data_IF_746256768356
#
_entry.id   IF_746256768356
#
_cell.length_a   1.000
_cell.length_b   1.000
_cell.length_c   1.000
_cell.angle_alpha   90.00
_cell.angle_beta   90.00
_cell.angle_gamma   90.00
#
_symmetry.space_group_name_H-M   'P 1'
#
loop_
_entity.id
_entity.type
_entity.pdbx_description
1 polymer ?
#
# COMPACT_ATOMS: atom_id res chain seq x y z
N UNK A 1 42.71 7.80 -30.70
CA UNK A 1 42.34 6.41 -30.86
C UNK A 1 40.99 5.95 -31.09
N UNK A 2 39.68 6.98 -31.13
CA UNK A 2 38.44 6.70 -31.78
C UNK A 2 38.56 6.84 -33.21
N UNK A 3 39.36 7.88 -33.66
CA UNK A 3 39.49 7.43 -36.15
C UNK A 3 40.61 5.88 -35.86
N UNK A 4 41.25 5.98 -35.26
CA UNK A 4 42.02 4.23 -35.55
C UNK A 4 41.70 3.14 -35.46
N UNK A 5 40.24 3.05 -34.40
CA UNK A 5 39.03 2.35 -34.45
C UNK A 5 38.24 1.83 -35.37
N UNK A 6 38.07 3.22 -36.18
CA UNK A 6 36.82 3.38 -36.95
C UNK A 6 37.85 3.25 -38.35
N UNK A 7 39.01 2.78 -38.24
CA UNK A 7 39.54 2.00 -39.73
C UNK A 7 39.73 0.76 -40.42
N UNK A 8 39.37 -0.09 -38.66
CA UNK A 8 39.43 -1.02 -39.12
C UNK A 8 38.07 -2.36 -39.02
N UNK A 9 36.87 -1.18 -38.98
CA UNK A 9 35.64 -1.64 -39.02
C UNK A 9 35.09 -2.22 -40.34
N UNK A 10 35.94 -1.42 -41.54
CA UNK A 10 35.16 -2.31 -42.76
C UNK A 10 34.17 -1.19 -43.49
N UNK A 11 33.92 -0.48 -44.29
CA UNK A 11 32.90 0.11 -44.72
C UNK A 11 31.39 -0.24 -44.68
N UNK A 12 31.12 -1.75 -44.63
CA UNK A 12 30.05 -2.27 -44.76
C UNK A 12 29.55 -2.37 -42.67
N UNK A 13 30.22 -2.00 -42.31
CA UNK A 13 29.47 -2.15 -40.29
C UNK A 13 28.64 -1.05 -39.92
N UNK A 14 29.18 0.09 -41.14
CA UNK A 14 28.58 1.50 -40.72
C UNK A 14 27.12 1.42 -40.43
N UNK A 15 26.47 1.13 -41.84
CA UNK A 15 25.08 0.60 -41.88
C UNK A 15 24.16 0.27 -40.69
N UNK A 16 25.11 -0.95 -40.44
CA UNK A 16 24.40 -2.24 -39.34
C UNK A 16 24.25 -0.86 -38.19
N UNK A 17 25.42 -0.68 -38.01
CA UNK A 17 25.41 0.73 -36.34
C UNK A 17 24.59 1.71 -36.49
N UNK A 18 24.12 2.56 -37.54
CA UNK A 18 23.53 3.17 -37.81
C UNK A 18 22.31 2.95 -37.40
N UNK A 19 21.11 1.82 -38.25
CA UNK A 19 19.92 1.00 -37.81
C UNK A 19 20.21 0.43 -36.82
N UNK A 20 21.34 0.33 -36.00
CA UNK A 20 20.76 -0.27 -34.64
C UNK A 20 20.53 0.88 -33.78
N UNK A 21 21.57 1.91 -33.81
CA UNK A 21 21.16 3.55 -32.75
C UNK A 21 19.98 4.27 -33.77
N UNK A 22 19.64 4.21 -34.80
CA UNK A 22 18.09 4.34 -34.58
C UNK A 22 17.01 3.68 -33.81
N UNK A 23 17.46 2.53 -34.28
CA UNK A 23 16.28 1.33 -33.41
C UNK A 23 16.68 1.55 -32.08
N UNK A 24 17.60 1.57 -31.19
CA UNK A 24 17.43 2.03 -30.09
C UNK A 24 16.77 3.07 -29.66
N UNK A 25 17.19 4.70 -30.42
CA UNK A 25 16.51 5.58 -30.57
C UNK A 25 15.65 5.67 -30.39
N UNK A 26 14.93 5.23 -32.04
CA UNK A 26 13.31 5.09 -31.76
C UNK A 26 12.46 3.51 -30.94
N UNK A 27 13.54 3.19 -30.46
CA UNK A 27 12.66 2.29 -28.70
C UNK A 27 12.15 3.38 -27.92
N UNK A 28 13.51 4.01 -27.80
CA UNK A 28 13.65 5.12 -26.49
C UNK A 28 12.66 6.29 -27.05
N UNK A 29 12.69 6.44 -28.29
CA UNK A 29 11.29 7.85 -28.27
C UNK A 29 10.27 6.95 -28.23
N UNK A 30 9.72 6.29 -28.82
CA UNK A 30 8.71 5.64 -28.71
C UNK A 30 8.11 5.33 -27.26
N UNK A 31 8.88 4.90 -26.58
CA UNK A 31 8.84 4.67 -25.02
C UNK A 31 8.34 4.96 -24.29
N UNK A 32 9.13 6.75 -24.66
CA UNK A 32 8.94 8.30 -23.94
C UNK A 32 7.43 8.54 -24.56
N UNK A 33 7.18 8.58 -25.78
CA UNK A 33 6.04 8.34 -25.88
C UNK A 33 4.65 8.12 -25.94
N UNK A 34 4.79 7.45 -24.90
CA UNK A 34 3.54 6.67 -24.51
C UNK A 34 3.07 7.43 -23.17
N UNK A 35 4.24 8.07 -22.66
CA UNK A 35 4.01 9.60 -21.56
C UNK A 35 3.63 10.69 -22.43
N UNK A 36 2.58 11.14 -22.14
CA UNK A 36 1.96 12.43 -22.59
C UNK A 36 3.17 13.70 -22.55
N UNK A 37 3.75 14.90 -23.00
CA UNK A 37 5.00 15.18 -22.78
C UNK A 37 4.73 16.40 -20.91
N UNK A 38 4.92 16.50 -19.93
CA UNK A 38 4.49 17.17 -18.97
C UNK A 38 3.76 16.82 -18.01
N UNK A 39 3.33 15.29 -17.70
CA UNK A 39 2.83 14.45 -16.80
C UNK A 39 3.68 13.58 -16.42
N UNK A 40 4.08 13.31 -15.22
CA UNK A 40 4.56 12.40 -15.01
C UNK A 40 4.10 11.72 -13.66
N UNK A 41 4.14 10.06 -13.66
CA UNK A 41 3.99 9.47 -12.43
C UNK A 41 5.11 9.15 -11.99
N UNK A 42 4.73 9.56 -10.20
CA UNK A 42 5.91 9.36 -9.36
C UNK A 42 5.30 7.97 -8.02
N UNK A 43 5.79 7.23 -7.75
CA UNK A 43 5.61 6.28 -7.20
C UNK A 43 6.66 6.58 -5.46
N UNK A 44 5.49 6.62 -4.35
CA UNK A 44 6.64 6.59 -3.55
C UNK A 44 6.12 5.58 -2.43
N UNK A 45 7.33 4.68 -1.56
CA UNK A 45 6.38 3.88 -0.80
C UNK A 45 6.99 3.69 0.72
N UNK A 46 5.96 3.04 1.81
CA UNK A 46 6.04 3.34 3.23
C UNK A 46 7.55 3.03 3.59
N UNK A 47 7.93 1.81 3.30
CA UNK A 47 9.25 1.58 3.47
C UNK A 47 10.08 1.04 2.65
N UNK A 48 11.31 0.84 2.30
CA UNK A 48 12.35 0.11 1.24
C UNK A 48 12.89 -1.13 2.24
N UNK A 49 13.02 -1.37 3.13
CA UNK A 49 12.87 -2.62 4.29
C UNK A 49 11.91 -3.04 4.84
N UNK A 50 11.31 -3.88 4.63
CA UNK A 50 9.72 -4.68 5.45
C UNK A 50 10.07 -5.82 5.54
N UNK A 51 9.45 -6.71 6.98
CA UNK A 51 9.38 -7.79 7.20
C UNK A 51 8.57 -8.20 5.94
N UNK A 52 8.85 -9.95 6.09
CA UNK A 52 7.57 -10.81 5.50
C UNK A 52 6.46 -10.36 6.16
N UNK A 53 4.99 -10.66 5.49
CA UNK A 53 4.22 -10.40 5.75
C UNK A 53 3.71 -8.67 6.35
N UNK A 54 4.76 -7.79 6.67
CA UNK A 54 4.44 -6.28 6.61
C UNK A 54 3.39 -5.77 5.83
N UNK A 55 2.57 -5.14 5.95
CA UNK A 55 1.71 -4.31 5.13
C UNK A 55 2.58 -3.41 4.29
N UNK A 56 2.91 -3.08 2.94
CA UNK A 56 3.52 -2.07 1.90
C UNK A 56 2.38 -0.68 1.66
N UNK A 57 2.60 0.15 2.52
CA UNK A 57 1.65 1.43 1.71
C UNK A 57 2.36 1.88 0.47
N UNK A 58 1.17 2.57 -0.62
CA UNK A 58 2.19 3.22 -1.37
C UNK A 58 1.59 4.46 -1.80
N UNK A 59 1.85 5.72 -2.59
CA UNK A 59 1.29 6.62 -2.88
C UNK A 59 2.16 6.85 -4.50
N UNK A 60 0.36 6.61 -5.57
CA UNK A 60 1.12 7.04 -6.97
C UNK A 60 0.67 8.17 -7.24
N UNK A 61 1.16 8.65 -7.81
CA UNK A 61 1.14 10.32 -8.18
C UNK A 61 0.72 10.65 -9.67
N UNK A 62 0.54 11.49 -10.02
CA UNK A 62 0.44 12.73 -11.50
C UNK A 62 0.87 14.00 -10.95
N UNK A 63 2.25 13.91 -11.74
CA UNK A 63 2.36 15.70 -11.44
C UNK A 63 2.45 16.00 -13.06
N UNK A 64 2.17 17.62 -12.78
CA UNK A 64 2.37 18.06 -14.25
C UNK A 64 4.06 19.05 -13.91
N UNK A 65 4.62 18.59 -14.82
CA UNK A 65 6.13 19.22 -14.81
C UNK A 65 6.16 20.13 -16.16
N UNK A 66 4.97 20.47 -16.49
CA UNK A 66 5.13 21.45 -17.67
C UNK A 66 4.72 22.94 -17.25
N UNK A 67 5.15 23.82 -17.80
CA UNK A 67 5.10 25.32 -17.16
C UNK A 67 3.39 25.76 -17.49
N UNK A 68 2.24 24.75 -18.42
CA UNK A 68 1.22 25.17 -18.80
C UNK A 68 0.21 24.18 -17.71
N UNK A 69 -1.09 24.84 -17.85
CA UNK A 69 -1.99 23.67 -17.63
C UNK A 69 -2.23 22.42 -18.30
N UNK A 70 -1.97 21.19 -17.69
CA UNK A 70 -2.49 20.16 -18.24
C UNK A 70 -3.73 19.79 -17.89
N UNK A 71 -4.84 19.10 -18.96
CA UNK A 71 -5.93 18.25 -18.60
C UNK A 71 -5.72 16.61 -19.23
N UNK A 72 -5.99 15.72 -18.32
CA UNK A 72 -5.97 14.58 -18.01
C UNK A 72 -6.93 13.95 -17.95
N UNK A 73 -7.50 12.54 -19.39
CA UNK A 73 -8.54 11.90 -18.50
C UNK A 73 -8.11 10.37 -17.74
N UNK A 74 -8.22 9.83 -16.66
CA UNK A 74 -7.75 9.00 -16.34
C UNK A 74 -8.96 8.58 -15.87
N UNK A 75 -8.74 7.12 -15.40
CA UNK A 75 -9.64 6.33 -14.62
C UNK A 75 -8.90 6.83 -12.99
N UNK A 76 -9.63 7.29 -11.74
CA UNK A 76 -9.49 7.41 -10.80
C UNK A 76 -8.77 6.28 -9.65
N UNK A 77 -8.05 5.49 -10.68
CA UNK A 77 -8.01 4.86 -9.73
C UNK A 77 -5.98 4.19 -10.33
N UNK A 78 -5.91 4.03 -9.07
CA UNK A 78 -3.90 3.78 -9.20
C UNK A 78 -4.03 2.24 -9.05
N UNK A 79 -3.31 1.37 -9.54
CA UNK A 79 -2.73 0.07 -9.75
C UNK A 79 -1.22 -0.18 -9.26
N UNK A 80 -0.70 -1.15 -8.96
CA UNK A 80 0.48 -1.16 -8.57
C UNK A 80 1.03 -2.34 -9.20
N UNK A 81 2.16 -2.87 -10.38
CA UNK A 81 2.61 -4.12 -9.82
C UNK A 81 4.00 -4.62 -9.34
N UNK A 82 4.24 -5.50 -9.07
CA UNK A 82 5.08 -5.97 -8.38
C UNK A 82 5.79 -6.98 -9.55
N UNK A 83 7.38 -6.74 -9.31
CA UNK A 83 8.72 -7.21 -9.74
C UNK A 83 9.50 -8.18 -9.28
N UNK A 84 9.51 -9.67 -9.95
CA UNK A 84 10.83 -10.05 -9.28
C UNK A 84 11.76 -10.31 -10.14
N UNK A 85 13.26 -9.55 -9.61
CA UNK A 85 14.65 -10.09 -10.93
C UNK A 85 14.36 -11.21 -11.00
N UNK A 86 14.38 -11.44 -12.35
CA UNK A 86 14.52 -12.79 -13.21
C UNK A 86 16.23 -12.65 -13.30
N UNK A 87 17.07 -13.34 -14.42
CA UNK A 87 18.50 -13.08 -14.65
C UNK A 87 18.94 -12.50 -15.69
N UNK A 88 17.95 -11.76 -16.84
CA UNK A 88 17.91 -10.33 -17.60
C UNK A 88 16.71 -9.56 -17.32
N UNK A 89 15.39 -9.62 -16.73
CA UNK A 89 14.44 -9.17 -16.42
C UNK A 89 13.52 -9.25 -15.64
N UNK A 90 13.01 -7.68 -15.02
CA UNK A 90 12.21 -7.88 -13.95
C UNK A 90 10.83 -8.50 -14.39
N UNK A 91 10.67 -10.02 -14.28
CA UNK A 91 8.94 -10.59 -14.18
C UNK A 91 8.11 -9.97 -13.16
N UNK A 92 7.19 -9.24 -13.76
CA UNK A 92 6.21 -8.27 -13.40
C UNK A 92 4.87 -9.12 -13.41
N UNK A 93 4.15 -8.89 -12.20
CA UNK A 93 2.92 -9.88 -11.64
C UNK A 93 1.71 -8.62 -11.38
N UNK A 94 0.54 -8.94 -11.79
CA UNK A 94 -0.23 -8.30 -11.22
C UNK A 94 -0.61 -8.60 -9.54
N UNK A 95 -0.52 -7.61 -8.88
CA UNK A 95 -0.57 -7.89 -7.61
C UNK A 95 -2.26 -8.59 -7.04
N UNK A 96 -2.94 -8.63 -7.66
CA UNK A 96 -4.57 -8.55 -7.69
C UNK A 96 -4.84 -9.81 -8.89
N UNK A 97 -4.16 -10.70 -8.79
CA UNK A 97 -4.75 -12.23 -9.60
C UNK A 97 -5.98 -12.79 -8.89
N UNK A 98 -6.76 -12.43 -7.77
CA UNK A 98 -7.28 -13.50 -6.62
C UNK A 98 -9.03 -13.43 -6.61
N UNK A 99 -9.66 -12.89 -7.46
CA UNK A 99 -10.57 -13.13 -7.57
C UNK A 99 -11.86 -12.37 -6.85
N UNK A 100 -11.40 -11.73 -5.70
CA UNK A 100 -12.03 -10.33 -5.12
C UNK A 100 -12.65 -9.30 -6.32
N UNK A 101 -13.73 -9.51 -6.50
CA UNK A 101 -14.09 -8.65 -8.03
C UNK A 101 -13.59 -7.30 -7.68
N UNK A 102 -12.28 -6.97 -7.97
CA UNK A 102 -12.40 -4.95 -7.87
C UNK A 102 -13.51 -5.12 -9.12
N UNK A 103 -14.77 -4.17 -8.29
CA UNK A 103 -15.85 -4.12 -9.02
C UNK A 103 -15.36 -2.93 -10.46
N UNK A 104 -16.38 -2.91 -11.86
CA UNK A 104 -16.08 -2.40 -12.31
C UNK A 104 -15.32 -1.37 -12.28
N UNK A 105 -14.45 -0.36 -12.88
CA UNK A 105 -13.50 0.17 -12.73
C UNK A 105 -14.36 1.24 -12.80
N UNK A 106 -14.05 2.67 -12.10
CA UNK A 106 -14.70 3.81 -11.91
C UNK A 106 -14.95 4.30 -13.52
N UNK A 107 -15.57 5.07 -13.97
CA UNK A 107 -16.30 5.69 -14.84
C UNK A 107 -14.97 6.72 -15.07
N UNK A 108 -14.43 7.01 -16.24
CA UNK A 108 -13.11 8.04 -16.68
C UNK A 108 -13.42 9.47 -16.45
N UNK A 109 -12.26 10.03 -15.63
CA UNK A 109 -12.68 11.37 -15.20
C UNK A 109 -11.50 12.56 -15.52
N UNK A 110 -11.82 13.48 -15.91
CA UNK A 110 -11.14 14.42 -16.05
C UNK A 110 -10.78 15.07 -15.39
N UNK A 111 -9.18 15.36 -15.18
CA UNK A 111 -8.58 16.16 -14.13
C UNK A 111 -8.05 16.85 -14.71
N UNK A 112 -7.87 18.80 -13.93
CA UNK A 112 -7.34 19.58 -14.72
C UNK A 112 -6.04 19.64 -13.87
N UNK A 113 -4.82 19.79 -13.97
CA UNK A 113 -3.55 19.91 -13.23
C UNK A 113 -2.82 21.46 -13.32
N UNK A 114 -3.00 22.42 -12.85
CA UNK A 114 -1.85 23.52 -12.59
C UNK A 114 -0.81 23.07 -12.81
N UNK A 115 0.72 23.86 -12.72
CA UNK A 115 2.08 23.71 -12.89
C UNK A 115 2.20 23.00 -11.85
N UNK A 116 3.55 21.99 -11.41
CA UNK A 116 3.39 21.49 -10.48
C UNK A 116 2.43 20.95 -9.53
N UNK A 117 1.31 21.12 -9.76
CA UNK A 117 0.24 20.71 -9.09
C UNK A 117 0.34 18.74 -9.39
N UNK A 118 -0.32 17.91 -7.80
CA UNK A 118 0.04 16.83 -7.96
C UNK A 118 -1.28 16.01 -7.57
N UNK A 119 -1.46 15.18 -8.53
CA UNK A 119 -2.65 14.11 -8.36
C UNK A 119 -2.55 13.72 -7.38
N UNK A 120 -2.56 12.77 -6.06
CA UNK A 120 -2.61 11.61 -5.38
C UNK A 120 -3.46 10.54 -5.25
N UNK A 121 -3.27 9.63 -5.61
CA UNK A 121 -4.04 8.30 -5.71
C UNK A 121 -3.22 7.46 -4.88
N UNK A 122 -3.77 7.51 -3.54
CA UNK A 122 -3.36 6.50 -2.31
C UNK A 122 -3.65 4.88 -2.76
N UNK A 123 -2.57 4.12 -2.69
CA UNK A 123 -2.90 2.39 -2.68
C UNK A 123 -2.30 1.63 -1.55
N UNK A 124 -2.61 0.46 -1.58
CA UNK A 124 -1.88 -0.51 -0.26
C UNK A 124 -2.09 -2.06 -1.21
N UNK A 125 -0.65 -2.22 -0.79
CA UNK A 125 -0.32 -3.67 -1.07
C UNK A 125 -0.40 -4.33 0.30
N UNK A 126 -0.90 -5.63 -0.16
CA UNK A 126 -1.46 -6.43 1.09
C UNK A 126 -0.50 -7.70 0.72
N UNK A 127 -0.01 -8.42 2.02
CA UNK A 127 0.97 -9.84 1.35
C UNK A 127 0.01 -10.63 0.94
N UNK A 128 -1.29 -10.31 0.97
CA UNK A 128 -2.30 -11.99 0.97
C UNK A 128 -2.95 -12.17 -0.55
N UNK A 129 -2.99 -11.24 -1.34
CA UNK A 129 -3.70 -10.98 -2.44
C UNK A 129 -4.30 -12.45 -2.69
N UNK A 130 -5.51 -12.68 -2.65
CA UNK A 130 -6.35 -14.05 -2.48
C UNK A 130 -5.56 -15.13 -3.89
N UNK A 131 -4.45 -15.40 -4.26
CA UNK A 131 -4.04 -16.21 -5.14
C UNK A 131 -3.36 -17.69 -4.30
N UNK A 132 -3.43 -18.94 -4.44
CA UNK A 132 -2.69 -19.70 -3.81
C UNK A 132 -1.14 -20.38 -4.00
N UNK A 133 -0.56 -19.15 -4.78
CA UNK A 133 0.91 -19.03 -5.18
C UNK A 133 1.90 -18.28 -5.05
N UNK A 134 1.63 -16.97 -4.86
CA UNK A 134 2.54 -16.14 -5.12
C UNK A 134 2.25 -14.60 -4.47
N UNK A 135 2.27 -14.59 -2.92
CA UNK A 135 2.19 -13.51 -2.42
C UNK A 135 3.49 -12.99 -2.13
N UNK A 136 4.42 -12.38 -3.01
CA UNK A 136 5.33 -11.87 -2.77
C UNK A 136 6.26 -11.52 -1.67
N UNK A 137 5.13 -11.05 -0.84
CA UNK A 137 5.95 -10.19 0.37
C UNK A 137 6.27 -11.12 1.50
N UNK A 138 5.95 -12.68 1.13
CA UNK A 138 6.30 -13.69 2.21
C UNK A 138 7.26 -14.19 2.54
N UNK A 139 8.07 -13.94 1.76
CA UNK A 139 9.12 -14.59 1.64
C UNK A 139 10.50 -13.89 1.49
N UNK A 140 11.60 -13.30 2.79
CA UNK A 140 12.80 -12.74 2.31
C UNK A 140 13.41 -12.15 1.00
N UNK A 141 13.92 -11.30 0.51
CA UNK A 141 14.01 -11.24 -1.05
C UNK A 141 14.37 -9.52 -1.47
N UNK A 142 14.43 -9.53 -2.88
CA UNK A 142 14.17 -7.95 -3.16
C UNK A 142 13.28 -8.31 -4.07
N UNK A 143 11.81 -7.02 -3.84
CA UNK A 143 10.68 -6.95 -4.96
C UNK A 143 11.15 -5.13 -5.56
N UNK A 144 10.21 -5.18 -6.57
CA UNK A 144 10.21 -4.05 -7.47
C UNK A 144 8.55 -3.77 -7.55
N UNK A 145 8.55 -2.53 -7.10
CA UNK A 145 7.64 -2.10 -7.01
C UNK A 145 7.04 -0.55 -8.09
N UNK A 146 5.71 -1.15 -8.39
CA UNK A 146 5.58 -0.04 -9.88
C UNK A 146 4.13 0.27 -9.63
N UNK A 147 4.35 1.95 -9.75
CA UNK A 147 3.05 2.61 -9.81
C UNK A 147 2.20 2.54 -10.95
N UNK A 148 1.06 2.37 -11.51
CA UNK A 148 0.57 3.13 -13.06
C UNK A 148 -0.71 3.64 -12.45
N UNK A 149 -1.41 4.77 -13.22
CA UNK A 149 -2.31 5.47 -13.84
C UNK A 149 -2.59 5.07 -15.12
N UNK A 150 -3.82 4.80 -15.62
CA UNK A 150 -4.83 4.47 -16.31
C UNK A 150 -5.21 5.60 -17.02
N UNK A 151 -5.15 6.47 -18.29
CA UNK A 151 -5.69 7.30 -18.99
C UNK A 151 -6.42 6.10 -19.91
N UNK A 152 -7.78 7.57 -20.50
CA UNK A 152 -8.61 6.90 -21.73
C UNK A 152 -7.86 6.53 -23.05
N UNK A 153 -6.38 7.41 -23.09
CA UNK A 153 -5.64 7.41 -24.39
C UNK A 153 -4.48 7.18 -24.16
N UNK A 154 -3.83 7.13 -22.64
CA UNK A 154 -2.33 7.22 -22.48
C UNK A 154 -2.26 6.46 -21.14
N UNK A 155 -0.70 6.27 -20.78
CA UNK A 155 -0.87 4.79 -19.49
C UNK A 155 0.57 6.02 -19.15
N UNK A 156 0.24 5.66 -17.56
CA UNK A 156 1.34 6.63 -16.61
C UNK A 156 1.72 5.62 -16.04
N UNK A 157 3.40 5.32 -16.24
CA UNK A 157 4.33 4.30 -15.03
C UNK A 157 4.88 5.05 -14.42
N UNK A 158 5.29 5.02 -12.90
CA UNK A 158 6.38 5.49 -12.36
C UNK A 158 7.97 4.22 -12.53
N UNK A 159 8.50 5.20 -12.68
CA UNK A 159 9.90 4.61 -12.46
C UNK A 159 9.72 3.33 -10.86
N UNK A 160 10.29 1.88 -11.11
CA UNK A 160 9.94 1.02 -10.29
C UNK A 160 10.93 1.55 -8.96
N UNK A 161 10.39 0.94 -7.99
CA UNK A 161 11.35 1.15 -6.77
C UNK A 161 11.64 0.15 -5.99
N UNK A 162 12.36 -0.02 -5.55
CA UNK A 162 12.99 -1.52 -5.01
C UNK A 162 13.00 -1.43 -3.79
N UNK A 163 12.18 -2.24 -3.45
CA UNK A 163 12.00 -2.97 -1.72
C UNK A 163 12.67 -4.42 -1.60
N UNK A 164 13.22 -4.13 -0.19
CA UNK A 164 13.95 -5.07 0.38
C UNK A 164 13.10 -5.95 0.99
N UNK A 165 12.52 -7.19 1.02
CA UNK A 165 12.01 -8.36 2.32
C UNK A 165 13.14 -8.22 3.24
N UNK A 166 13.74 -8.59 4.59
CA UNK A 166 13.86 -8.49 5.14
C UNK A 166 14.01 -9.86 5.63
N UNK A 167 15.09 -10.45 6.46
CA UNK A 167 15.02 -12.26 6.94
C UNK A 167 14.91 -11.83 8.22
N UNK A 168 13.67 -12.01 9.07
CA UNK A 168 13.47 -11.89 10.22
C UNK A 168 14.43 -12.70 11.07
N UNK A 169 14.89 -11.95 12.53
CA UNK A 169 15.98 -12.67 13.35
C UNK A 169 15.68 -12.00 14.38
N UNK A 170 16.10 -13.37 15.41
CA UNK A 170 15.49 -13.45 16.78
C UNK A 170 14.14 -13.86 17.16
N UNK A 171 13.12 -12.48 17.75
CA UNK A 171 12.00 -12.85 17.93
C UNK A 171 11.26 -12.51 17.07
N UNK A 172 11.59 -11.76 16.06
CA UNK A 172 10.89 -11.79 14.93
C UNK A 172 11.02 -12.91 13.73
N UNK A 173 12.05 -13.50 13.98
CA UNK A 173 11.90 -15.15 13.27
C UNK A 173 11.31 -15.91 13.95
N UNK A 174 10.99 -16.54 15.32
CA UNK A 174 9.96 -16.82 15.78
C UNK A 174 8.27 -16.78 15.54
N UNK A 175 8.09 -15.32 15.81
CA UNK A 175 6.48 -14.76 15.35
C UNK A 175 6.74 -14.98 13.48
N UNK A 176 7.73 -14.61 12.44
CA UNK A 176 7.54 -15.45 11.30
C UNK A 176 7.08 -16.93 11.61
N UNK A 177 8.08 -17.41 11.82
CA UNK A 177 7.65 -19.18 11.23
C UNK A 177 6.22 -19.91 12.55
N UNK A 178 6.20 -19.17 13.29
CA UNK A 178 4.44 -19.30 14.08
C UNK A 178 3.05 -18.59 13.02
N UNK A 179 3.50 -17.03 12.38
CA UNK A 179 2.77 -16.54 11.12
C UNK A 179 2.87 -18.07 9.98
N UNK A 180 3.47 -18.03 9.55
CA UNK A 180 3.65 -19.07 8.39
C UNK A 180 3.40 -21.08 8.70
N UNK A 181 3.30 -21.28 9.83
CA UNK A 181 2.81 -22.36 9.99
C UNK A 181 1.40 -22.84 10.85
N UNK A 182 0.93 -21.61 11.99
CA UNK A 182 0.81 -22.15 12.98
C UNK A 182 -0.88 -20.59 12.73
N UNK A 183 0.02 -19.39 12.06
CA UNK A 183 -1.14 -18.50 12.00
C UNK A 183 -1.94 -18.15 10.99
N UNK A 184 -1.66 -19.08 9.78
CA UNK A 184 -2.61 -19.31 8.50
C UNK A 184 -3.93 -19.96 8.51
N UNK A 185 -4.48 -20.53 10.03
CA UNK A 185 -5.49 -21.25 9.99
C UNK A 185 -6.22 -20.84 10.81
N UNK A 186 -7.07 -19.11 10.43
CA UNK A 186 -7.79 -18.93 11.52
C UNK A 186 -9.31 -19.56 10.73
N UNK A 187 -10.40 -19.86 11.44
CA UNK A 187 -11.64 -20.66 11.82
C UNK A 187 -12.30 -19.91 10.34
N UNK A 188 -12.94 -20.09 10.05
CA UNK A 188 -13.71 -19.70 9.05
C UNK A 188 -14.92 -18.44 9.62
N UNK A 189 -14.94 -18.95 10.97
CA UNK A 189 -15.91 -18.17 11.39
C UNK A 189 -15.32 -16.68 11.67
N UNK A 190 -14.10 -16.67 11.60
CA UNK A 190 -13.25 -15.47 11.76
C UNK A 190 -13.76 -14.34 10.63
N UNK A 191 -14.19 -14.92 9.60
CA UNK A 191 -14.59 -13.76 8.21
C UNK A 191 -15.67 -12.97 8.38
N UNK A 192 -15.54 -12.32 7.93
CA UNK A 192 -16.92 -11.11 8.03
C UNK A 192 -18.47 -11.71 7.25
N UNK A 193 -18.84 -11.83 8.42
CA UNK A 193 -20.72 -12.67 8.29
C UNK A 193 -21.25 -12.48 6.69
N UNK A 194 -20.61 -10.97 6.29
CA UNK A 194 -21.45 -10.91 4.84
C UNK A 194 -20.73 -11.50 3.73
N UNK A 195 -19.61 -11.85 4.11
CA UNK A 195 -18.44 -12.61 3.17
C UNK A 195 -18.87 -13.81 3.49
N UNK A 196 -18.97 -14.58 4.55
CA UNK A 196 -19.69 -16.04 4.66
C UNK A 196 -21.08 -15.72 4.03
N UNK A 197 -21.66 -15.43 4.05
CA UNK A 197 -23.19 -15.13 3.28
C UNK A 197 -22.67 -15.57 1.94
N UNK A 198 -22.37 -14.10 1.55
CA UNK A 198 -21.98 -14.61 -0.06
C UNK A 198 -20.99 -15.79 -0.95
N UNK A 199 -20.51 -16.25 0.13
CA UNK A 199 -19.77 -17.95 -0.09
C UNK A 199 -21.13 -18.62 -0.09
N UNK A 200 -21.97 -18.80 1.27
CA UNK A 200 -22.83 -19.55 1.02
C UNK A 200 -23.77 -19.47 -0.13
N UNK A 201 -24.28 -18.65 -0.67
CA UNK A 201 -24.98 -18.02 -1.80
C UNK A 201 -24.54 -18.44 -2.66
N UNK A 202 -22.97 -18.79 -3.13
CA UNK A 202 -22.37 -19.31 -4.73
C UNK A 202 -22.03 -20.77 -4.21
N UNK A 203 -22.86 -21.58 -2.73
CA UNK A 203 -23.02 -22.78 -2.81
C UNK A 203 -21.78 -23.48 -2.31
N UNK A 204 -20.20 -22.97 -2.09
CA UNK A 204 -19.23 -23.08 -1.32
C UNK A 204 -19.88 -23.77 -0.23
N UNK A 205 -19.01 -24.75 0.56
CA UNK A 205 -19.49 -25.25 1.98
C UNK A 205 -18.28 -24.46 2.72
N UNK A 206 -18.89 -24.43 3.82
CA UNK A 206 -17.54 -23.78 5.39
C UNK A 206 -15.88 -24.62 4.94
N UNK A 207 -16.26 -25.51 5.13
CA UNK A 207 -14.86 -26.07 5.13
C UNK A 207 -13.90 -26.14 4.01
N UNK A 208 -14.52 -25.32 2.72
CA UNK A 208 -14.14 -25.02 1.31
C UNK A 208 -13.88 -23.50 1.56
N UNK A 209 -14.00 -22.45 2.45
CA UNK A 209 -13.44 -21.38 2.44
C UNK A 209 -12.54 -21.10 2.93
N UNK A 210 -11.82 -20.33 2.50
CA UNK A 210 -10.37 -20.12 2.45
C UNK A 210 -10.34 -19.50 3.72
N UNK A 211 -9.67 -19.57 4.74
CA UNK A 211 -9.03 -19.35 5.98
C UNK A 211 -7.99 -18.10 6.14
N UNK A 212 -8.37 -17.33 6.61
CA UNK A 212 -7.53 -15.77 6.45
C UNK A 212 -6.34 -15.97 7.48
N UNK A 213 -4.74 -15.80 7.08
CA UNK A 213 -3.88 -15.61 8.41
C UNK A 213 -4.48 -14.56 8.58
N UNK A 214 -3.69 -14.52 10.29
CA UNK A 214 -3.77 -13.66 11.48
C UNK A 214 -3.01 -12.33 10.70
N UNK A 215 -1.83 -12.37 9.50
CA UNK A 215 -0.69 -11.31 9.11
C UNK A 215 -1.64 -10.62 8.36
N UNK A 216 -2.98 -11.12 8.06
CA UNK A 216 -4.29 -10.12 7.02
C UNK A 216 -4.79 -9.32 7.84
N UNK A 217 -5.02 -9.31 9.30
CA UNK A 217 -5.48 -8.13 10.06
C UNK A 217 -4.33 -7.08 10.41
N UNK A 218 -3.02 -7.04 10.14
CA UNK A 218 -2.16 -6.17 10.89
C UNK A 218 -2.01 -5.18 10.34
N UNK A 219 -2.55 -4.49 9.09
CA UNK A 219 -2.99 -3.34 8.58
C UNK A 219 -4.44 -2.31 8.01
N UNK A 220 -5.50 -3.24 8.41
CA UNK A 220 -6.83 -3.22 7.72
C UNK A 220 -7.92 -2.40 7.00
N UNK A 221 -7.05 -1.69 6.56
CA UNK A 221 -7.83 -0.40 6.07
C UNK A 221 -8.96 -0.78 4.91
N UNK A 222 -8.95 -1.74 4.26
CA UNK A 222 -9.90 -2.36 3.66
C UNK A 222 -11.00 -3.14 3.86
N UNK A 223 -11.03 -3.46 5.47
CA UNK A 223 -11.69 -4.20 6.21
C UNK A 223 -12.71 -3.65 7.34
N UNK A 224 -12.47 -2.27 7.13
CA UNK A 224 -13.61 -1.44 8.00
C UNK A 224 -14.74 -1.81 7.27
N UNK A 225 -15.77 -1.93 8.51
CA UNK A 225 -17.12 -1.98 7.81
C UNK A 225 -17.60 -3.37 7.64
N UNK A 226 -16.42 -4.30 8.08
CA UNK A 226 -17.23 -5.70 8.06
C UNK A 226 -17.52 -6.16 9.48
N UNK A 227 -18.51 -6.87 9.18
CA UNK A 227 -19.03 -7.98 11.03
C UNK A 227 -18.21 -8.91 11.24
N UNK A 228 -17.31 -8.55 11.71
CA UNK A 228 -16.49 -9.70 12.25
C UNK A 228 -16.93 -10.21 13.89
N UNK A 229 -16.82 -11.43 14.22
CA UNK A 229 -16.83 -11.33 15.80
C UNK A 229 -15.36 -11.18 16.67
N UNK A 230 -15.60 -11.81 17.83
CA UNK A 230 -14.72 -11.28 19.10
C UNK A 230 -13.05 -11.88 18.59
N UNK A 231 -13.72 -13.02 17.91
CA UNK A 231 -12.47 -13.88 17.65
C UNK A 231 -10.86 -13.65 17.21
N UNK A 232 -10.58 -12.84 15.91
CA UNK A 232 -9.55 -11.97 15.34
C UNK A 232 -9.03 -11.18 16.55
N UNK A 233 -9.47 -10.87 17.20
CA UNK A 233 -9.15 -9.77 17.68
C UNK A 233 -8.88 -10.68 19.59
N UNK A 234 -9.27 -11.53 19.40
CA UNK A 234 -8.41 -12.41 20.74
C UNK A 234 -7.21 -12.77 19.81
N UNK A 235 -6.95 -13.44 18.93
CA UNK A 235 -5.97 -14.08 18.21
C UNK A 235 -4.83 -13.41 17.78
N UNK A 236 -4.97 -12.03 17.53
CA UNK A 236 -4.43 -10.90 17.63
C UNK A 236 -3.65 -10.77 18.92
N UNK A 237 -4.48 -10.29 20.02
CA UNK A 237 -3.62 -10.20 21.18
C UNK A 237 -2.76 -11.04 22.10
N UNK A 238 -3.74 -12.55 21.60
CA UNK A 238 -2.67 -13.46 22.10
C UNK A 238 -1.50 -13.75 21.46
N UNK A 239 -1.28 -13.32 20.14
CA UNK A 239 -0.33 -13.29 19.09
C UNK A 239 1.23 -12.13 19.73
N UNK A 240 0.20 -11.03 19.88
CA UNK A 240 0.94 -9.73 20.51
C UNK A 240 1.55 -9.86 21.76
N UNK A 241 1.07 -10.68 22.85
CA UNK A 241 1.52 -11.00 24.02
C UNK A 241 2.70 -12.00 23.89
N UNK A 242 2.56 -13.36 22.76
CA UNK A 242 3.19 -14.14 22.68
C UNK A 242 4.33 -13.68 22.21
N UNK A 243 4.58 -12.93 21.88
CA UNK A 243 5.72 -12.35 20.53
C UNK A 243 5.51 -10.30 21.07
N UNK A 244 5.90 -10.02 22.03
CA UNK A 244 5.82 -8.96 22.48
C UNK A 244 6.84 -7.85 22.04
N UNK A 245 8.04 -8.59 21.79
CA UNK A 245 8.98 -7.31 21.35
C UNK A 245 9.12 -6.91 19.88
N UNK A 246 8.32 -8.29 19.04
CA UNK A 246 8.14 -8.51 17.47
C UNK A 246 7.85 -6.95 17.28
N UNK A 247 8.40 -6.70 16.16
CA UNK A 247 7.62 -6.14 14.78
C UNK A 247 6.14 -6.51 14.74
N UNK A 248 6.19 -7.77 14.57
CA UNK A 248 4.75 -8.32 14.22
C UNK A 248 3.26 -7.81 15.34
N UNK A 249 4.48 -8.19 16.67
CA UNK A 249 3.33 -7.58 17.60
C UNK A 249 2.89 -6.54 17.66
N UNK A 250 3.68 -5.89 17.62
CA UNK A 250 2.85 -4.16 17.46
C UNK A 250 1.92 -4.02 15.95
N UNK A 251 1.93 -4.71 14.73
CA UNK A 251 1.07 -4.78 13.82
C UNK A 251 -0.22 -5.61 14.32
N UNK A 252 0.10 -6.41 15.34
CA UNK A 252 -1.22 -6.95 15.53
C UNK A 252 -1.57 -6.59 16.68
N UNK A 253 -1.41 -5.54 17.25
CA UNK A 253 -1.77 -4.88 18.42
C UNK A 253 -2.62 -3.27 17.53
N UNK A 254 -2.02 -2.90 16.74
CA UNK A 254 -2.33 -2.17 15.76
C UNK A 254 -4.10 -2.27 15.30
N UNK A 255 -3.85 -3.52 14.73
CA UNK A 255 -4.91 -4.55 13.73
C UNK A 255 -5.96 -4.85 14.59
N UNK A 256 -5.58 -5.24 16.09
CA UNK A 256 -6.42 -5.38 17.02
C UNK A 256 -7.31 -4.23 17.11
N UNK A 257 -6.63 -2.73 17.57
CA UNK A 257 -7.09 -1.81 17.57
C UNK A 257 -8.18 -0.98 16.66
N UNK A 258 -7.68 -1.45 14.96
CA UNK A 258 -8.32 -0.89 14.23
C UNK A 258 -9.56 -1.80 13.83
N UNK A 259 -9.74 -3.10 14.08
CA UNK A 259 -11.04 -3.95 14.15
C UNK A 259 -11.89 -3.26 15.20
N UNK A 260 -11.72 -3.33 16.43
CA UNK A 260 -12.22 -2.40 17.19
C UNK A 260 -12.72 -0.99 17.67
N UNK A 261 -11.89 -0.44 16.56
CA UNK A 261 -12.65 1.14 16.32
C UNK A 261 -13.73 1.40 15.31
N UNK A 262 -13.42 0.49 13.89
CA UNK A 262 -14.02 0.50 12.87
C UNK A 262 -15.21 -1.00 12.57
N UNK A 263 -15.05 -1.75 13.00
CA UNK A 263 -16.19 -3.04 13.41
C UNK A 263 -17.42 -2.36 13.40
N UNK A 264 -18.47 -2.92 12.53
CA UNK A 264 -19.86 -2.45 12.83
C UNK A 264 -20.60 -3.51 13.48
N UNK A 265 -20.04 -4.75 14.22
CA UNK A 265 -20.70 -5.76 15.30
C UNK A 265 -20.48 -4.97 16.18
N UNK A 266 -21.32 -6.08 17.68
CA UNK A 266 -20.48 -5.57 18.92
C UNK A 266 -19.22 -5.58 19.64
N UNK A 267 -18.60 -5.72 18.53
CA UNK A 267 -17.32 -6.13 19.07
C UNK A 267 -16.31 -4.27 19.14
N UNK A 268 -17.41 -3.44 18.23
CA UNK A 268 -16.71 -2.12 18.44
C UNK A 268 -17.04 -1.60 20.22
N UNK A 269 -15.58 -1.05 20.55
CA UNK A 269 -15.17 -0.52 21.88
C UNK A 269 -14.04 0.46 21.19
N UNK A 270 -14.30 1.36 21.32
CA UNK A 270 -13.70 2.53 20.65
C UNK A 270 -12.60 3.14 22.05
N UNK A 271 -12.90 2.74 23.17
CA UNK A 271 -11.91 2.98 23.96
C UNK A 271 -10.92 1.67 24.38
N UNK A 272 -11.08 0.39 23.90
CA UNK A 272 -10.32 -0.95 23.96
C UNK A 272 -9.29 -0.19 22.75
N UNK A 273 -10.16 0.34 21.37
CA UNK A 273 -8.86 0.80 20.33
C UNK A 273 -8.14 1.93 21.19
N UNK A 274 -8.46 2.73 21.37
CA UNK A 274 -7.43 4.22 22.12
C UNK A 274 -6.46 3.60 23.01
N UNK A 275 -6.50 2.23 23.73
CA UNK A 275 -5.53 1.87 24.52
C UNK A 275 -4.64 1.37 23.66
N UNK A 276 -4.95 0.00 22.53
CA UNK A 276 -4.15 -0.25 21.55
C UNK A 276 -3.24 0.84 20.89
N UNK A 277 -3.97 1.72 20.38
CA UNK A 277 -3.00 2.82 19.64
C UNK A 277 -2.21 3.53 20.84
N UNK A 278 -2.65 3.75 22.25
CA UNK A 278 -1.72 3.76 22.84
C UNK A 278 -0.87 3.41 23.42
N UNK A 279 -0.85 2.28 23.40
CA UNK A 279 0.70 1.33 23.48
C UNK A 279 1.78 1.12 22.29
N UNK A 280 0.85 0.81 21.02
CA UNK A 280 1.62 1.25 19.93
C UNK A 280 2.82 2.46 19.71
N UNK A 281 2.00 3.77 20.17
CA UNK A 281 2.63 5.07 19.44
C UNK A 281 3.73 5.11 21.11
N UNK A 282 3.31 4.35 22.07
CA UNK A 282 4.51 4.33 22.99
C UNK A 282 5.77 3.67 22.77
N UNK A 283 5.71 2.98 22.30
CA UNK A 283 6.97 1.91 21.41
C UNK A 283 7.45 3.19 20.47
N UNK A 284 7.51 4.39 19.88
CA UNK A 284 8.37 4.77 18.94
C UNK A 284 8.73 4.72 17.75
N UNK A 285 8.51 3.79 17.30
CA UNK A 285 8.97 3.49 16.22
C UNK A 285 8.21 3.40 14.99
N UNK A 286 8.21 3.47 13.46
CA UNK A 286 7.56 4.00 12.21
C UNK A 286 5.85 3.69 12.43
N UNK A 287 5.66 2.85 13.34
CA UNK A 287 4.39 2.39 13.53
C UNK A 287 3.54 3.46 14.59
N UNK A 288 5.03 4.20 15.17
CA UNK A 288 3.77 5.29 16.25
C UNK A 288 2.94 6.40 15.98
N UNK A 289 3.56 6.68 14.75
CA UNK A 289 2.73 7.88 13.23
C UNK A 289 1.73 7.75 13.31
N UNK A 290 1.34 6.64 12.80
CA UNK A 290 0.33 5.98 12.61
C UNK A 290 -0.80 5.49 13.74
N UNK A 291 -0.42 5.10 14.86
CA UNK A 291 -1.32 5.25 15.94
C UNK A 291 -1.34 6.41 15.89
N UNK A 292 -0.81 7.34 16.25
CA UNK A 292 -0.95 8.75 16.55
C UNK A 292 -2.13 9.56 15.26
N UNK A 293 -2.01 8.53 14.19
CA UNK A 293 -3.35 9.11 13.23
C UNK A 293 -4.62 8.60 13.32
N UNK A 294 -4.18 7.37 13.82
CA UNK A 294 -5.43 6.62 14.12
C UNK A 294 -6.40 7.34 15.76
N UNK A 295 -5.36 7.75 16.48
CA UNK A 295 -6.11 8.51 17.41
C UNK A 295 -6.27 10.18 17.18
N UNK A 296 -5.83 10.59 16.15
CA UNK A 296 -6.34 11.59 15.52
C UNK A 296 -7.89 11.53 15.30
N UNK A 297 -8.15 10.61 14.35
CA UNK A 297 -9.27 10.44 14.49
C UNK A 297 -10.29 9.95 14.98
N UNK A 298 -9.78 9.14 16.15
CA UNK A 298 -11.03 8.92 17.31
C UNK A 298 -11.53 10.01 17.96
N UNK A 299 -10.67 11.16 18.31
CA UNK A 299 -10.66 12.34 19.03
C UNK A 299 -11.53 13.32 17.81
N UNK A 300 -11.31 13.16 16.56
CA UNK A 300 -12.32 13.75 15.58
C UNK A 300 -13.67 13.58 15.82
N UNK A 301 -13.98 11.74 15.86
CA UNK A 301 -14.71 11.16 15.84
C UNK A 301 -15.93 12.11 16.90
N UNK A 302 -15.04 11.76 18.03
CA UNK A 302 -15.49 12.29 19.13
C UNK A 302 -15.66 13.85 19.25
N UNK A 303 -15.68 14.97 18.17
CA UNK A 303 -15.65 16.40 17.79
C UNK A 303 -14.39 16.58 18.58
N UNK A 304 -13.56 16.04 19.75
CA UNK A 304 -11.87 16.78 19.83
C UNK A 304 -11.49 17.32 19.03
N UNK A 305 -11.54 18.23 18.62
CA UNK A 305 -11.22 18.78 17.43
C UNK A 305 -9.67 19.57 17.58
N UNK A 306 -9.27 20.07 18.97
CA UNK A 306 -8.32 20.45 19.31
C UNK A 306 -7.33 19.50 19.51
N UNK A 307 -7.77 18.32 20.59
CA UNK A 307 -6.77 17.05 20.42
C UNK A 307 -6.86 16.41 19.14
N UNK A 308 -7.91 16.30 18.41
CA UNK A 308 -7.09 15.77 17.09
C UNK A 308 -6.05 16.51 16.18
N UNK A 309 -6.41 17.93 16.21
CA UNK A 309 -5.46 18.47 15.59
C UNK A 309 -3.85 18.33 15.92
N UNK A 310 -3.70 18.05 17.53
CA UNK A 310 -2.89 17.81 18.37
C UNK A 310 -2.07 16.35 17.76
N UNK A 311 -2.77 15.48 17.36
CA UNK A 311 -2.41 13.98 16.98
C UNK A 311 -1.95 13.69 15.44
N UNK A 312 -2.67 14.68 14.87
CA UNK A 312 -1.64 14.71 13.32
C UNK A 312 -0.56 15.11 13.25
N UNK A 313 -0.58 16.58 14.50
CA UNK A 313 0.71 17.34 13.87
C UNK A 313 1.36 15.77 14.61
N UNK A 314 1.55 15.67 15.97
CA UNK A 314 2.40 14.27 16.65
C UNK A 314 2.92 13.24 15.51
N UNK A 315 1.74 12.51 14.70
CA UNK A 315 2.04 11.98 13.59
C UNK A 315 2.99 12.24 12.51
N UNK A 316 2.63 13.30 12.07
CA UNK A 316 3.66 14.08 11.23
C UNK A 316 5.10 14.36 11.87
N UNK A 317 5.58 15.01 13.02
CA UNK A 317 6.64 15.39 13.35
C UNK A 317 7.49 13.72 13.94
N UNK A 318 6.97 12.66 13.70
CA UNK A 318 7.87 11.21 13.70
C UNK A 318 7.63 11.07 12.59
N UNK A 319 8.82 10.11 11.70
CA UNK A 319 9.07 9.40 10.77
C UNK A 319 8.06 8.83 10.27
N UNK A 320 6.83 9.30 9.73
CA UNK A 320 5.92 8.49 9.02
C UNK A 320 6.17 8.35 7.27
N UNK A 321 5.58 7.42 7.06
CA UNK A 321 5.31 7.12 5.69
C UNK A 321 4.69 8.06 4.94
N UNK A 322 5.09 8.23 3.49
CA UNK A 322 4.55 8.96 2.42
C UNK A 322 3.28 9.06 2.13
N UNK A 323 2.06 7.71 2.80
CA UNK A 323 0.84 7.25 2.64
C UNK A 323 0.25 8.27 3.94
N UNK A 324 0.79 7.95 4.89
CA UNK A 324 -0.01 8.05 5.90
C UNK A 324 0.29 9.86 6.29
N UNK A 325 1.29 10.38 6.28
CA UNK A 325 1.84 11.77 5.91
C UNK A 325 0.86 12.43 5.18
N UNK A 326 0.42 11.80 3.58
CA UNK A 326 -0.63 12.69 3.19
C UNK A 326 -2.50 12.40 3.81
N UNK A 327 -2.23 11.38 4.66
CA UNK A 327 -3.47 11.47 5.25
C UNK A 327 -3.46 12.50 6.64
N UNK A 328 -2.61 12.41 7.13
CA UNK A 328 -2.24 13.39 8.32
C UNK A 328 -2.58 14.81 8.17
N UNK A 329 -1.80 14.92 6.95
CA UNK A 329 -1.95 16.36 6.62
C UNK A 329 -3.33 16.86 6.22
N UNK A 330 -3.88 15.97 5.41
CA UNK A 330 -5.43 16.13 4.79
C UNK A 330 -6.34 16.49 6.59
N UNK A 331 -5.90 15.21 7.08
CA UNK A 331 -7.02 14.98 8.83
C UNK A 331 -6.89 16.56 9.44
N UNK A 332 -5.75 16.96 9.32
CA UNK A 332 -5.10 17.85 10.02
C UNK A 332 -5.74 19.58 9.45
N UNK A 333 -5.60 19.61 8.47
CA UNK A 333 -6.15 20.71 7.41
C UNK A 333 -7.86 20.96 7.61
N UNK A 334 -7.97 20.19 7.35
CA UNK A 334 -9.76 19.39 7.66
C UNK A 334 -10.18 20.06 9.06
N UNK A 335 -9.66 19.75 10.36
CA UNK A 335 -9.94 19.59 11.71
C UNK A 335 -9.22 21.32 11.93
N UNK A 336 -8.38 21.74 11.40
CA UNK A 336 -8.18 23.25 11.90
C UNK A 336 -8.90 23.97 11.01
N UNK A 337 -9.44 24.03 9.76
CA UNK A 337 -10.54 24.76 9.52
C UNK A 337 -11.87 24.72 9.86
N UNK A 338 -12.41 23.43 10.41
CA UNK A 338 -13.54 23.27 11.57
C UNK A 338 -13.42 24.15 12.73
N UNK A 339 -11.89 24.13 13.23
CA UNK A 339 -11.53 24.57 14.37
C UNK A 339 -11.89 26.33 14.09
N UNK A 340 -11.52 26.97 13.19
CA UNK A 340 -11.54 28.26 12.91
C UNK A 340 -12.62 28.88 12.52
N UNK A 341 -13.62 28.05 12.08
CA UNK A 341 -15.08 28.44 12.04
C UNK A 341 -15.97 27.91 12.97
N UNK A 342 -15.58 27.31 14.27
CA UNK A 342 -15.82 27.56 15.52
C UNK A 342 -16.15 28.36 16.31
N UNK A 343 -15.14 29.43 16.31
CA UNK A 343 -14.26 30.57 16.85
C UNK A 343 -15.15 31.52 16.20
N UNK A 344 -15.81 31.82 14.80
CA UNK A 344 -16.57 32.87 14.31
C UNK A 344 -17.80 32.80 14.91
#
# INVERSE_FOLDING_TARGET
>A
MFWALMKKLGGQSWAALVVIAISVLMTFLAKAQESRPGISCILEVSSREILPFEPLYVMVSLVNESNREQEVEIIPRAWVRLGIPGQDKIKWTKPFAGGLMEGPPPPPKRVRLTPNERLTLLRRIHADAPVPRRALIQKPGIVYVQGRVIGVNNKFESEPVKVEILEPQGVDAEAYEYLRTEGMNLPPSTLPRSLRQSWAHSGMKEREMPTPGLYEFFALENWYGWDYGEEPIKELLKFADRFAPSRYARHARLGAGLLRFYARSEVRDVGKAVRLFQEVAREGDDLAALAFYYLGQVAEQRGELAEAAQYYERALSLKIDPYFRHLAEKARARVESRLSASKR
#
